data_IF_119673434691
#
_entry.id   IF_119673434691
#
_cell.length_a   1.000
_cell.length_b   1.000
_cell.length_c   1.000
_cell.angle_alpha   90.00
_cell.angle_beta   90.00
_cell.angle_gamma   90.00
#
_symmetry.space_group_name_H-M   'P 1'
#
loop_
_entity.id
_entity.type
_entity.pdbx_description
1 polymer ?
#
# COMPACT_ATOMS: atom_id res chain seq x y z
N UNK A 1 22.66 1.45 5.64
CA UNK A 1 21.72 0.61 6.79
C UNK A 1 20.56 1.20 6.90
N UNK A 2 19.37 0.50 6.15
CA UNK A 2 18.00 0.89 6.37
C UNK A 2 17.39 0.22 7.52
N UNK A 3 16.77 1.52 8.34
CA UNK A 3 16.19 1.51 9.55
C UNK A 3 14.83 0.95 8.91
N UNK A 4 14.29 -0.32 9.89
CA UNK A 4 13.03 -1.14 9.58
C UNK A 4 12.47 0.07 10.57
N UNK A 5 11.66 0.61 9.79
CA UNK A 5 10.47 1.76 10.67
C UNK A 5 9.25 0.95 11.08
N UNK A 6 9.02 0.36 12.20
CA UNK A 6 7.47 -0.25 12.11
C UNK A 6 6.53 0.52 12.80
N UNK A 7 4.95 0.31 12.35
CA UNK A 7 4.06 1.40 12.61
C UNK A 7 2.82 0.29 12.40
N UNK A 8 2.06 0.72 13.17
CA UNK A 8 0.48 0.32 13.48
C UNK A 8 -0.74 1.07 12.37
N UNK A 9 -1.07 -0.01 11.58
CA UNK A 9 -2.30 1.24 11.16
C UNK A 9 -3.91 0.26 11.38
N UNK A 10 -4.64 1.28 11.37
CA UNK A 10 -6.04 0.93 11.61
C UNK A 10 -6.41 1.20 10.56
N UNK A 11 -6.58 -0.30 9.97
CA UNK A 11 -7.60 -0.45 8.92
C UNK A 11 -8.96 -1.22 9.20
N UNK A 12 -10.14 -0.20 8.21
CA UNK A 12 -11.73 -0.65 8.85
C UNK A 12 -11.11 -2.38 8.10
N UNK A 13 -12.50 -2.88 9.26
CA UNK A 13 -12.60 -4.53 8.50
C UNK A 13 -12.74 -5.02 7.27
N UNK A 14 -13.49 -4.42 6.56
CA UNK A 14 -14.13 -4.42 5.11
C UNK A 14 -12.75 -4.46 4.33
N UNK A 15 -11.71 -3.35 4.21
CA UNK A 15 -11.07 -3.20 3.51
C UNK A 15 -10.00 -4.26 3.95
N UNK A 16 -9.22 -4.65 5.13
CA UNK A 16 -8.52 -5.86 5.90
C UNK A 16 -8.83 -6.76 4.81
N UNK A 17 -9.89 -7.25 4.78
CA UNK A 17 -10.80 -8.31 4.34
C UNK A 17 -10.28 -8.11 2.50
N UNK A 18 -10.86 -7.03 2.17
CA UNK A 18 -9.91 -7.52 0.76
C UNK A 18 -8.66 -7.52 0.39
N UNK A 19 -7.90 -6.74 1.48
CA UNK A 19 -6.40 -6.85 1.31
C UNK A 19 -5.98 -8.67 1.69
N UNK A 20 -6.58 -9.33 2.36
CA UNK A 20 -6.44 -10.39 2.30
C UNK A 20 -6.53 -11.29 1.26
N UNK A 21 -7.86 -10.82 0.45
CA UNK A 21 -7.90 -11.56 -0.59
C UNK A 21 -7.19 -11.46 -1.37
N UNK A 22 -6.63 -10.09 -1.88
CA UNK A 22 -5.34 -9.88 -3.28
C UNK A 22 -4.13 -10.28 -2.74
N UNK A 23 -3.58 -10.59 -1.14
CA UNK A 23 -2.80 -10.84 -1.23
C UNK A 23 -2.63 -12.64 -1.24
N UNK A 24 -3.76 -13.43 -0.74
CA UNK A 24 -3.76 -14.51 -1.77
C UNK A 24 -3.70 -14.66 -3.14
N UNK A 25 -4.38 -14.30 -3.63
CA UNK A 25 -4.82 -14.50 -4.80
C UNK A 25 -3.24 -14.10 -5.91
N UNK A 26 -2.34 -13.05 -5.30
CA UNK A 26 -0.87 -12.71 -6.23
C UNK A 26 -0.18 -13.51 -5.02
N UNK A 27 -0.36 -14.47 -3.84
CA UNK A 27 1.12 -15.18 -2.95
C UNK A 27 1.93 -14.05 -2.91
N UNK A 28 1.38 -13.08 -2.21
CA UNK A 28 1.97 -12.40 -1.82
C UNK A 28 1.51 -12.21 -0.09
N UNK A 29 2.60 -11.38 0.99
CA UNK A 29 2.36 -11.22 2.10
C UNK A 29 1.42 -9.75 2.00
N UNK A 30 0.18 -9.20 2.70
CA UNK A 30 -0.65 -8.51 3.53
C UNK A 30 0.46 -7.02 3.11
N UNK A 31 1.43 -6.96 3.94
CA UNK A 31 2.51 -6.41 4.32
C UNK A 31 2.88 -5.56 2.33
N UNK A 32 3.11 -6.95 2.10
CA UNK A 32 3.56 -5.87 0.47
C UNK A 32 2.27 -5.21 -0.26
N UNK A 33 1.01 -5.79 -0.44
CA UNK A 33 0.28 -5.68 -0.86
C UNK A 33 0.19 -4.21 -0.48
N UNK A 34 -0.15 -3.82 1.23
CA UNK A 34 -0.38 -2.41 1.64
C UNK A 34 1.05 -1.32 1.72
N UNK A 35 1.95 -2.24 1.31
CA UNK A 35 3.34 -1.30 0.73
C UNK A 35 3.18 -0.85 -0.81
N UNK A 36 2.59 -1.94 -1.66
CA UNK A 36 2.51 -1.51 -2.60
C UNK A 36 1.49 -0.57 -3.66
N UNK A 37 0.42 -0.82 -2.61
CA UNK A 37 -0.62 0.64 -2.39
C UNK A 37 -0.34 1.76 -2.13
N UNK A 38 0.61 2.15 -1.32
CA UNK A 38 1.00 3.11 -0.46
C UNK A 38 1.89 3.76 -1.36
N UNK A 39 2.97 2.88 -2.66
CA UNK A 39 3.86 3.51 -3.06
C UNK A 39 3.41 4.13 -4.52
N UNK A 40 2.31 3.15 -4.76
CA UNK A 40 1.59 3.63 -5.86
C UNK A 40 0.55 4.83 -5.67
N UNK A 41 -0.18 4.76 -4.42
CA UNK A 41 -0.71 6.24 -4.33
C UNK A 41 0.56 7.47 -4.38
N UNK A 42 1.65 7.07 -3.40
CA UNK A 42 2.67 8.38 -3.55
C UNK A 42 2.90 8.96 -4.97
N UNK A 43 3.23 7.92 -5.94
CA UNK A 43 3.58 8.19 -7.51
C UNK A 43 2.64 8.97 -8.18
N UNK A 44 1.58 8.10 -8.17
CA UNK A 44 0.26 8.85 -8.55
C UNK A 44 0.11 10.07 -8.23
N UNK A 45 0.17 10.83 -6.64
CA UNK A 45 0.09 11.73 -6.28
C UNK A 45 0.87 13.03 -6.67
N UNK A 46 2.20 12.85 -7.26
CA UNK A 46 3.08 13.54 -7.54
C UNK A 46 2.86 13.69 -9.04
N UNK A 47 2.64 12.43 -9.55
CA UNK A 47 2.05 12.63 -11.12
C UNK A 47 1.80 13.80 -11.52
N UNK A 48 0.47 13.90 -10.50
CA UNK A 48 -0.80 14.98 -10.78
C UNK A 48 -0.20 16.16 -10.75
N UNK A 49 0.75 16.54 -9.85
CA UNK A 49 1.23 17.86 -9.58
C UNK A 49 2.06 18.00 -10.79
N UNK A 50 2.72 17.32 -11.17
CA UNK A 50 3.32 17.56 -12.81
C UNK A 50 2.50 17.69 -14.10
N UNK A 51 1.39 17.12 -14.43
CA UNK A 51 0.44 16.95 -15.40
C UNK A 51 -0.63 18.03 -15.22
N UNK A 52 -0.08 19.50 -14.30
CA UNK A 52 -0.59 20.64 -14.35
C UNK A 52 -0.02 21.93 -14.90
N UNK A 53 1.22 21.60 -15.64
CA UNK A 53 2.03 22.53 -15.70
C UNK A 53 1.93 22.46 -17.18
#
# INVERSE_FOLDING_TARGET
>A
MSDIVRTTLRIPKELLKKIKLIALNEEKNQNAIILEAIEEFIKNKKRRDINVL
#
